data_IF_832866608686
#
_entry.id   IF_832866608686
#
_cell.length_a   1.000
_cell.length_b   1.000
_cell.length_c   1.000
_cell.angle_alpha   90.00
_cell.angle_beta   90.00
_cell.angle_gamma   90.00
#
_symmetry.space_group_name_H-M   'P 1'
#
loop_
_entity.id
_entity.type
_entity.pdbx_description
1 polymer ?
#
# COMPACT_ATOMS: atom_id res chain seq x y z
N UNK A 1 -6.98 -16.36 -0.63
CA UNK A 1 -6.14 -15.27 -1.21
C UNK A 1 -5.68 -14.64 -0.19
N UNK A 2 -4.41 -14.01 0.01
CA UNK A 2 -3.49 -13.21 0.80
C UNK A 2 -3.39 -12.31 0.43
N UNK A 3 -4.03 -11.01 0.96
CA UNK A 3 -3.90 -9.19 0.23
C UNK A 3 -3.16 -9.02 1.79
N UNK A 4 -2.58 -7.93 1.75
CA UNK A 4 -1.68 -7.19 3.34
C UNK A 4 -1.55 -5.76 2.57
N UNK A 5 -2.27 -5.06 3.39
CA UNK A 5 -2.12 -3.25 3.37
C UNK A 5 -1.55 -3.25 4.45
N UNK A 6 0.10 -2.11 3.64
CA UNK A 6 1.12 -2.06 5.04
C UNK A 6 0.61 -0.54 4.47
N UNK A 7 0.29 0.45 6.17
CA UNK A 7 0.21 1.89 6.07
C UNK A 7 -1.71 2.01 5.83
N UNK A 8 -1.88 2.62 7.29
CA UNK A 8 -2.95 2.90 7.05
C UNK A 8 -3.68 4.70 7.16
N UNK A 9 -2.53 5.13 6.89
CA UNK A 9 -3.21 6.57 6.67
C UNK A 9 -4.02 7.38 5.54
N UNK A 10 -3.64 8.31 4.94
CA UNK A 10 -4.91 9.38 4.03
C UNK A 10 -5.23 7.52 3.06
N UNK A 11 -4.14 7.75 2.59
CA UNK A 11 -3.92 6.02 1.01
C UNK A 11 -5.24 4.76 1.95
N UNK A 12 -4.65 4.33 2.82
CA UNK A 12 -4.55 3.13 3.09
C UNK A 12 -6.09 2.63 3.83
N UNK A 13 -6.18 3.96 4.25
CA UNK A 13 -7.57 4.01 5.04
C UNK A 13 -8.70 3.97 3.74
N UNK A 14 -8.78 4.57 3.04
CA UNK A 14 -9.61 4.77 2.10
C UNK A 14 -9.56 3.28 1.08
N UNK A 15 -8.19 2.52 1.06
CA UNK A 15 -8.05 1.78 -0.01
C UNK A 15 -8.61 0.45 0.65
N UNK A 16 -7.87 0.22 2.06
CA UNK A 16 -8.92 -0.87 2.83
C UNK A 16 -10.18 -1.42 2.46
N UNK A 17 -11.23 -0.32 2.56
CA UNK A 17 -12.54 -0.36 2.55
C UNK A 17 -12.83 -1.08 0.71
N UNK A 18 -12.13 -0.35 0.05
CA UNK A 18 -12.92 -0.45 -1.18
C UNK A 18 -11.96 -2.20 -1.41
N UNK A 19 -11.15 -2.51 -1.36
CA UNK A 19 -10.46 -3.90 -1.45
C UNK A 19 -11.60 -4.38 -0.83
N UNK A 20 -11.65 -4.45 0.84
CA UNK A 20 -12.79 -4.98 1.42
C UNK A 20 -13.55 -5.71 0.47
N UNK A 21 -14.73 -4.31 0.27
CA UNK A 21 -15.73 -4.44 -0.40
C UNK A 21 -15.68 -5.43 -2.01
N UNK A 22 -14.66 -5.07 -2.75
CA UNK A 22 -14.26 -5.82 -3.92
C UNK A 22 -14.29 -7.17 -3.12
N UNK A 23 -13.25 -7.76 -2.30
CA UNK A 23 -13.00 -9.40 -2.00
C UNK A 23 -14.05 -9.71 -1.62
N UNK A 24 -14.97 -8.81 -0.82
CA UNK A 24 -16.47 -9.44 -0.25
C UNK A 24 -17.15 -10.36 -1.22
N UNK A 25 -17.42 -9.73 -2.41
CA UNK A 25 -18.14 -10.25 -3.44
C UNK A 25 -17.61 -11.43 -4.38
N UNK A 26 -16.09 -11.28 -4.45
CA UNK A 26 -15.56 -12.23 -4.84
C UNK A 26 -15.75 -13.78 -4.45
N UNK A 27 -16.81 -14.43 -5.08
CA UNK A 27 -17.29 -15.95 -4.62
C UNK A 27 -16.18 -16.84 -4.47
N UNK A 28 -15.13 -16.71 -5.86
CA UNK A 28 -14.51 -17.98 -6.20
C UNK A 28 -13.59 -17.69 -4.97
N UNK A 29 -12.83 -17.33 -4.16
CA UNK A 29 -11.66 -17.18 -3.24
C UNK A 29 -12.12 -17.13 -1.69
N UNK A 30 -11.15 -17.51 -0.29
CA UNK A 30 -11.67 -16.92 0.88
C UNK A 30 -10.51 -16.03 0.76
N UNK A 31 -10.86 -15.13 0.96
CA UNK A 31 -9.47 -14.23 1.03
C UNK A 31 -9.04 -13.62 2.73
N UNK A 32 -8.08 -13.51 3.04
CA UNK A 32 -7.58 -13.06 3.93
C UNK A 32 -6.63 -11.74 3.86
N UNK A 33 -7.56 -10.64 4.64
CA UNK A 33 -6.53 -9.04 4.38
C UNK A 33 -5.79 -9.01 6.15
N UNK A 34 -5.21 -8.67 6.10
CA UNK A 34 -3.90 -8.53 7.10
C UNK A 34 -3.31 -6.88 6.88
N UNK A 35 -3.88 -6.08 7.71
CA UNK A 35 -3.82 -4.48 7.70
C UNK A 35 -2.79 -4.30 9.02
N UNK A 36 -1.89 -3.79 8.18
CA UNK A 36 -0.70 -3.14 9.28
C UNK A 36 0.00 -1.87 9.04
N UNK A 37 -0.12 -1.14 10.67
CA UNK A 37 0.33 -0.11 10.55
C UNK A 37 0.72 0.23 12.54
N UNK A 38 1.65 0.75 13.06
CA UNK A 38 2.06 0.92 14.07
C UNK A 38 1.70 2.08 14.89
N UNK A 39 1.06 3.03 13.84
CA UNK A 39 0.46 4.29 14.41
C UNK A 39 -1.04 4.70 14.83
N UNK A 40 -1.42 5.22 15.29
CA UNK A 40 -2.93 5.47 16.01
C UNK A 40 -3.48 6.87 15.50
N UNK A 41 -5.22 6.70 14.99
CA UNK A 41 -5.72 7.56 14.78
C UNK A 41 -6.19 8.45 15.89
N UNK A 42 -5.95 9.86 15.43
CA UNK A 42 -6.02 10.92 16.14
C UNK A 42 -6.82 12.21 16.21
N UNK A 43 -7.81 12.44 16.52
CA UNK A 43 -8.82 13.67 16.12
C UNK A 43 -8.19 14.71 14.56
N UNK A 44 -7.31 14.97 15.14
CA UNK A 44 -6.10 15.57 13.99
C UNK A 44 -6.31 14.97 12.72
N UNK A 45 -6.80 14.11 12.39
CA UNK A 45 -6.20 13.26 11.14
C UNK A 45 -7.61 13.33 10.73
N UNK A 46 -8.70 13.75 10.94
CA UNK A 46 -9.90 13.03 10.35
C UNK A 46 -10.40 14.02 9.14
N UNK A 47 -9.52 14.87 9.18
CA UNK A 47 -9.16 15.87 7.88
C UNK A 47 -8.81 15.30 6.12
N UNK A 48 -8.01 14.12 6.59
CA UNK A 48 -7.57 13.27 5.98
C UNK A 48 -7.47 11.89 5.50
N UNK A 49 -7.84 11.55 6.92
CA UNK A 49 -8.17 9.84 6.42
C UNK A 49 -9.45 9.71 7.23
N UNK A 50 -9.98 8.06 6.53
CA UNK A 50 -11.10 7.31 6.69
C UNK A 50 -11.38 6.38 8.24
N UNK A 51 -11.80 7.13 9.09
CA UNK A 51 -11.86 6.08 10.27
C UNK A 51 -12.71 6.32 10.98
N UNK A 52 -13.50 5.78 12.14
CA UNK A 52 -14.56 6.11 12.72
C UNK A 52 -14.33 6.11 14.50
N UNK A 53 -13.69 5.35 14.95
CA UNK A 53 -12.84 5.48 15.85
C UNK A 53 -11.18 5.98 16.31
N UNK A 54 -11.02 6.42 17.42
CA UNK A 54 -9.90 6.68 17.94
C UNK A 54 -8.82 5.50 18.34
N UNK A 55 -8.05 5.23 18.25
CA UNK A 55 -6.98 4.24 18.44
C UNK A 55 -5.91 3.75 17.66
N UNK A 56 -5.09 2.48 17.43
CA UNK A 56 -4.22 1.87 16.56
C UNK A 56 -4.98 1.72 15.39
N UNK A 57 -4.57 2.27 14.47
CA UNK A 57 -4.88 2.03 13.09
C UNK A 57 -4.97 1.02 12.18
N UNK A 58 -3.96 -0.28 12.53
CA UNK A 58 -4.86 -1.57 12.26
C UNK A 58 -5.69 -2.35 13.09
N UNK A 59 -5.57 -2.19 14.25
CA UNK A 59 -7.01 -3.17 14.86
C UNK A 59 -8.20 -2.02 14.89
N UNK A 60 -8.01 -0.38 14.89
CA UNK A 60 -9.47 -0.05 14.39
C UNK A 60 -10.56 -0.44 12.96
N UNK A 61 -9.21 -0.09 12.32
CA UNK A 61 -9.51 -0.46 10.65
C UNK A 61 -9.95 -1.92 10.47
N UNK A 62 -9.77 -2.81 11.58
CA UNK A 62 -9.54 -4.43 11.07
C UNK A 62 -11.15 -4.26 11.79
N UNK A 63 -11.21 -3.70 12.89
CA UNK A 63 -12.68 -3.72 13.47
C UNK A 63 -13.89 -3.32 12.69
N UNK A 64 -13.22 -2.24 11.99
CA UNK A 64 -14.40 -1.61 11.47
C UNK A 64 -14.89 -2.27 10.40
N UNK A 65 -13.86 -3.08 9.58
CA UNK A 65 -14.23 -4.06 8.29
C UNK A 65 -14.83 -5.09 8.41
N UNK A 66 -14.78 -5.79 9.78
CA UNK A 66 -14.80 -7.01 9.81
C UNK A 66 -16.83 -6.88 10.41
N UNK A 67 -17.19 -6.00 11.16
CA UNK A 67 -18.59 -5.36 11.13
C UNK A 67 -19.28 -5.16 9.83
N UNK A 68 -18.27 -5.18 8.61
CA UNK A 68 -18.88 -4.59 7.17
C UNK A 68 -18.90 -5.59 6.12
N UNK A 69 -18.09 -6.70 6.57
CA UNK A 69 -17.61 -7.68 5.28
C UNK A 69 -17.57 -9.07 6.18
N UNK A 70 -18.50 -10.11 5.99
CA UNK A 70 -18.55 -11.12 6.38
C UNK A 70 -17.58 -12.55 5.97
N UNK A 71 -17.47 -11.80 4.51
CA UNK A 71 -17.11 -13.47 3.82
C UNK A 71 -15.35 -12.73 4.04
N UNK A 72 -15.01 -12.31 4.34
CA UNK A 72 -13.17 -11.97 4.59
C UNK A 72 -12.93 -12.39 6.36
N UNK A 73 -11.95 -13.31 6.45
CA UNK A 73 -10.90 -12.75 7.45
C UNK A 73 -9.82 -11.79 7.84
N UNK A 74 -9.82 -11.03 8.76
CA UNK A 74 -9.12 -9.81 9.07
C UNK A 74 -8.25 -9.93 9.93
N UNK A 75 -6.79 -9.88 9.78
CA UNK A 75 -5.95 -9.76 10.46
C UNK A 75 -5.12 -7.95 10.82
N UNK A 76 -4.83 -7.79 12.04
CA UNK A 76 -4.40 -6.85 12.48
C UNK A 76 -3.16 -7.15 13.10
N UNK A 77 -1.68 -6.22 12.52
CA UNK A 77 -0.47 -6.47 12.71
C UNK A 77 -0.21 -4.91 13.83
N UNK A 78 -0.64 -4.12 14.96
CA UNK A 78 -0.37 -2.89 15.24
C UNK A 78 1.29 -2.50 15.59
N UNK A 79 2.29 -2.93 14.39
CA UNK A 79 3.08 -2.64 14.63
C UNK A 79 3.89 -1.74 13.49
N UNK A 80 4.71 -1.33 13.03
CA UNK A 80 5.44 -0.82 11.74
C UNK A 80 6.56 -1.77 11.17
N UNK A 81 6.02 -1.90 9.86
CA UNK A 81 7.15 -3.38 9.05
C UNK A 81 8.58 -2.76 9.54
N UNK A 82 9.41 -3.76 10.02
CA UNK A 82 11.02 -3.81 9.96
C UNK A 82 11.37 -4.83 9.59
N UNK A 83 12.58 -5.61 9.49
CA UNK A 83 13.54 -6.28 9.17
C UNK A 83 12.81 -7.66 9.67
N UNK A 84 12.12 -7.95 10.73
CA UNK A 84 12.24 -8.80 11.89
C UNK A 84 10.52 -9.33 11.33
N UNK A 85 9.91 -8.27 11.11
CA UNK A 85 8.13 -8.54 10.98
C UNK A 85 8.43 -9.14 9.55
N UNK A 86 9.06 -8.56 8.24
CA UNK A 86 8.67 -8.56 7.03
C UNK A 86 9.04 -10.10 6.88
N UNK A 87 9.81 -11.08 6.97
CA UNK A 87 9.31 -12.38 6.37
C UNK A 87 8.56 -13.29 7.36
N UNK A 88 8.18 -12.68 8.47
CA UNK A 88 6.52 -13.45 8.73
C UNK A 88 5.08 -12.70 8.12
N UNK A 89 5.14 -11.93 7.70
CA UNK A 89 4.12 -10.83 7.16
C UNK A 89 4.23 -11.25 5.82
N UNK A 90 4.97 -11.43 4.94
CA UNK A 90 4.90 -11.47 3.38
C UNK A 90 5.48 -13.11 2.82
N UNK A 91 4.92 -13.52 1.68
CA UNK A 91 5.12 -14.83 2.00
C UNK A 91 4.74 -14.86 0.35
N UNK A 92 5.19 -16.55 -0.15
CA UNK A 92 4.86 -16.41 -1.46
C UNK A 92 3.34 -16.43 -2.17
N UNK A 93 3.16 -16.05 -3.03
CA UNK A 93 2.01 -15.56 -3.91
C UNK A 93 0.91 -14.49 -2.92
N UNK A 94 1.64 -13.24 -2.40
CA UNK A 94 0.58 -12.41 -1.40
C UNK A 94 0.69 -11.15 -2.41
N UNK A 95 -0.42 -10.11 -2.44
CA UNK A 95 -0.45 -9.50 -2.71
C UNK A 95 -0.35 -8.25 -1.56
N UNK A 96 0.48 -7.27 -1.72
CA UNK A 96 0.89 -6.28 -0.76
C UNK A 96 0.59 -4.89 -1.19
N UNK A 97 -0.21 -3.92 -0.46
CA UNK A 97 -0.67 -2.86 -1.18
C UNK A 97 0.33 -1.87 -0.18
N UNK A 98 1.03 -1.27 -0.77
CA UNK A 98 2.16 -0.29 0.16
C UNK A 98 1.58 1.14 -0.05
N UNK A 99 1.42 1.22 1.35
CA UNK A 99 0.42 2.90 1.46
C UNK A 99 1.63 4.03 2.62
N UNK A 100 2.85 3.23 2.24
CA UNK A 100 3.71 4.29 3.31
C UNK A 100 3.78 5.93 2.80
N UNK A 101 4.28 6.50 3.82
CA UNK A 101 4.71 7.76 3.34
C UNK A 101 6.71 7.89 3.56
N UNK A 102 7.41 6.85 3.58
CA UNK A 102 8.96 6.67 4.02
C UNK A 102 8.81 5.64 2.74
N UNK A 103 10.18 5.91 2.36
CA UNK A 103 10.68 5.15 0.84
C UNK A 103 11.77 4.04 2.02
N UNK A 104 12.17 4.67 2.64
CA UNK A 104 12.91 3.45 3.32
C UNK A 104 12.21 1.97 4.29
N UNK A 105 10.85 1.89 4.09
CA UNK A 105 9.84 1.34 4.28
C UNK A 105 9.54 0.41 2.74
N UNK A 106 9.34 1.56 1.93
CA UNK A 106 9.41 1.13 0.14
C UNK A 106 10.26 -0.44 -0.11
N UNK A 107 11.52 0.39 0.23
CA UNK A 107 12.82 -0.58 -0.38
C UNK A 107 12.92 -1.80 0.33
N UNK A 108 12.91 -1.66 2.01
CA UNK A 108 12.82 -2.38 2.44
C UNK A 108 11.64 -3.82 2.18
N UNK A 109 10.62 -3.59 1.61
CA UNK A 109 9.28 -4.45 1.15
C UNK A 109 9.62 -4.78 -0.30
N UNK A 110 10.55 -4.14 -1.00
CA UNK A 110 10.89 -4.12 -2.33
C UNK A 110 11.98 -5.15 -2.46
N UNK A 111 13.26 -4.94 -1.36
CA UNK A 111 14.02 -5.74 -1.56
C UNK A 111 14.30 -7.06 -0.82
N UNK A 112 12.89 -7.23 -0.15
CA UNK A 112 12.52 -8.67 0.86
C UNK A 112 11.88 -9.66 -0.64
N UNK A 113 11.21 -8.88 -1.75
CA UNK A 113 10.30 -9.03 -2.70
C UNK A 113 11.07 -9.67 -3.72
N UNK A 114 12.29 -8.69 -3.86
CA UNK A 114 13.44 -9.96 -5.02
C UNK A 114 13.91 -11.40 -4.76
N UNK A 115 13.42 -11.79 -3.20
CA UNK A 115 13.77 -12.94 -2.86
C UNK A 115 12.94 -13.87 -2.94
N UNK A 116 11.74 -13.35 -3.27
CA UNK A 116 10.42 -14.67 -3.58
C UNK A 116 9.97 -14.84 -5.00
N UNK A 117 9.46 -16.29 -5.24
CA UNK A 117 9.00 -16.66 -6.50
C UNK A 117 7.95 -15.96 -6.98
N UNK A 118 6.60 -15.80 -6.29
CA UNK A 118 5.91 -15.30 -6.64
C UNK A 118 5.15 -14.05 -5.78
N UNK A 119 5.02 -13.02 -6.15
CA UNK A 119 4.40 -11.65 -5.37
C UNK A 119 4.38 -10.16 -6.04
N UNK A 120 2.96 -9.81 -5.99
CA UNK A 120 2.96 -8.59 -6.49
C UNK A 120 2.66 -7.24 -5.26
N UNK A 121 2.81 -6.51 -5.84
CA UNK A 121 3.11 -5.48 -5.04
C UNK A 121 2.39 -3.83 -5.59
N UNK A 122 1.34 -3.04 -4.95
CA UNK A 122 0.98 -2.41 -5.38
C UNK A 122 1.13 -1.18 -4.54
N UNK A 123 2.30 -0.19 -5.32
CA UNK A 123 2.81 0.72 -3.89
C UNK A 123 2.10 2.47 -4.35
N UNK A 124 1.81 2.80 -3.50
CA UNK A 124 0.97 4.10 -3.81
C UNK A 124 1.83 5.31 -3.19
N UNK A 125 2.05 6.51 -3.58
CA UNK A 125 2.45 7.51 -2.75
C UNK A 125 1.68 8.91 -3.44
N UNK A 126 1.87 10.05 -2.67
CA UNK A 126 1.23 11.40 -3.36
C UNK A 126 1.97 12.72 -2.28
N UNK A 127 2.22 13.48 -3.12
CA UNK A 127 2.22 14.69 -2.28
C UNK A 127 0.89 15.27 -2.65
N UNK A 128 0.63 16.68 -2.48
CA UNK A 128 -0.32 17.76 -2.18
C UNK A 128 -1.57 17.47 -3.09
N UNK A 129 -0.87 17.65 -4.29
CA UNK A 129 -1.84 17.55 -5.54
C UNK A 129 -1.67 16.61 -6.31
N UNK A 130 -0.15 15.99 -6.80
CA UNK A 130 0.08 14.65 -7.64
C UNK A 130 0.10 13.37 -6.77
N UNK A 131 -0.27 12.25 -7.36
CA UNK A 131 0.48 11.01 -6.92
C UNK A 131 0.65 10.11 -7.98
N UNK A 132 1.50 8.77 -7.36
CA UNK A 132 1.81 7.80 -8.07
C UNK A 132 1.79 6.59 -7.87
N UNK A 133 1.35 5.66 -9.01
CA UNK A 133 1.27 3.91 -8.12
C UNK A 133 2.39 3.24 -8.92
N UNK A 134 2.69 2.42 -8.38
CA UNK A 134 3.90 1.92 -9.09
C UNK A 134 3.71 0.46 -8.95
N UNK A 135 3.62 -0.68 -9.95
CA UNK A 135 3.72 -1.81 -9.82
C UNK A 135 4.36 -2.75 -10.24
N UNK A 136 4.61 -3.68 -8.92
CA UNK A 136 5.88 -4.87 -9.15
C UNK A 136 5.24 -6.50 -9.20
N UNK A 137 5.51 -6.75 -10.04
CA UNK A 137 4.69 -8.01 -9.90
C UNK A 137 6.08 -9.29 -10.49
N UNK A 138 6.40 -9.95 -9.93
CA UNK A 138 7.14 -10.74 -10.17
C UNK A 138 6.34 -12.50 -9.85
N UNK A 139 6.85 -13.29 -11.31
CA UNK A 139 5.78 -14.40 -11.37
C UNK A 139 7.47 -15.82 -11.34
N UNK A 140 6.96 -16.84 -10.84
CA UNK A 140 8.22 -18.17 -10.99
C UNK A 140 9.42 -17.24 -11.03
N UNK A 141 9.91 -16.32 -10.41
CA UNK A 141 11.08 -16.43 -9.99
C UNK A 141 11.51 -14.89 -11.19
N UNK A 142 10.78 -14.88 -12.00
CA UNK A 142 11.27 -13.41 -13.06
C UNK A 142 10.21 -12.35 -12.78
N UNK A 143 10.78 -10.91 -12.94
CA UNK A 143 10.47 -9.80 -12.91
C UNK A 143 9.60 -9.13 -14.16
N UNK A 144 8.12 -9.39 -13.76
CA UNK A 144 6.95 -9.34 -15.21
C UNK A 144 7.32 -7.85 -15.18
N UNK A 145 7.23 -6.80 -14.27
CA UNK A 145 7.20 -5.32 -14.29
C UNK A 145 8.76 -5.01 -13.25
N UNK A 146 9.27 -3.53 -13.33
CA UNK A 146 10.21 -3.15 -12.47
C UNK A 146 9.51 -2.97 -11.08
N UNK A 147 11.06 -3.53 -10.06
CA UNK A 147 10.49 -3.41 -8.97
C UNK A 147 10.41 -1.80 -8.42
N UNK A 148 10.53 -1.73 -7.43
CA UNK A 148 10.41 -0.34 -6.97
C UNK A 148 11.22 0.32 -7.14
N UNK A 149 12.34 -0.11 -6.59
CA UNK A 149 14.23 0.76 -6.52
C UNK A 149 14.47 1.02 -8.14
N UNK A 150 13.98 0.17 -9.31
CA UNK A 150 14.74 0.13 -10.20
C UNK A 150 14.60 1.40 -11.42
N UNK A 151 13.55 2.14 -11.22
CA UNK A 151 13.49 3.67 -11.64
C UNK A 151 13.48 4.78 -10.49
N UNK A 152 13.75 4.54 -9.19
CA UNK A 152 13.37 5.50 -8.68
C UNK A 152 14.44 5.77 -7.62
N UNK A 153 15.39 6.39 -7.57
CA UNK A 153 16.88 6.45 -6.97
C UNK A 153 16.54 6.87 -5.18
N UNK A 154 15.32 7.65 -5.35
CA UNK A 154 14.50 7.89 -3.75
C UNK A 154 14.33 7.08 -2.92
N UNK A 155 13.72 5.98 -3.68
CA UNK A 155 13.57 4.69 -3.06
C UNK A 155 14.92 3.45 -3.02
N UNK A 156 15.42 3.89 -3.74
CA UNK A 156 16.64 3.00 -4.02
C UNK A 156 17.44 3.12 -2.47
N UNK A 157 18.43 4.81 -2.77
CA UNK A 157 19.05 5.03 -1.68
C UNK A 157 18.42 6.23 -0.73
N UNK A 158 17.16 5.75 0.15
CA UNK A 158 16.42 6.47 1.12
C UNK A 158 17.22 7.21 1.98
N UNK A 159 16.46 8.96 2.17
CA UNK A 159 17.24 9.68 3.27
C UNK A 159 16.28 9.72 4.64
N UNK A 160 15.38 9.44 4.37
CA UNK A 160 14.21 8.91 5.54
C UNK A 160 14.96 7.84 6.49
N UNK A 161 14.24 7.68 7.04
CA UNK A 161 14.04 6.58 8.51
C UNK A 161 13.15 5.87 8.70
N UNK A 162 13.07 4.84 8.98
CA UNK A 162 11.90 3.64 8.94
C UNK A 162 11.32 4.52 10.45
N UNK A 163 9.61 4.03 10.71
CA UNK A 163 8.98 4.96 11.51
C UNK A 163 9.33 4.39 12.83
N UNK A 164 9.57 3.57 13.22
CA UNK A 164 10.35 2.86 14.83
C UNK A 164 11.88 3.76 15.01
N UNK A 165 12.37 4.19 14.17
CA UNK A 165 13.64 5.41 14.46
C UNK A 165 13.53 6.23 14.13
N UNK A 166 12.34 6.95 14.34
CA UNK A 166 11.85 8.31 14.38
C UNK A 166 11.24 8.68 15.92
N UNK A 167 11.87 9.67 16.56
CA UNK A 167 11.29 10.36 17.62
C UNK A 167 9.98 10.34 17.36
N UNK A 168 8.97 10.94 18.92
CA UNK A 168 7.69 11.31 18.69
C UNK A 168 7.55 13.04 17.96
N UNK A 169 8.43 13.67 18.08
CA UNK A 169 8.19 14.74 17.89
C UNK A 169 8.56 14.60 15.78
N UNK A 170 9.35 14.09 15.20
CA UNK A 170 9.64 13.79 13.96
C UNK A 170 8.20 13.04 13.32
N UNK A 171 7.36 12.04 14.24
CA UNK A 171 6.44 11.39 13.76
C UNK A 171 4.58 12.49 13.52
N UNK A 172 4.93 13.55 14.31
CA UNK A 172 4.52 14.25 14.81
C UNK A 172 3.78 15.30 13.01
N UNK A 173 5.49 15.47 12.59
CA UNK A 173 5.57 16.46 11.13
C UNK A 173 5.23 15.77 10.15
N UNK A 174 3.98 15.35 9.83
CA UNK A 174 4.03 15.25 8.62
C UNK A 174 3.26 16.04 7.67
N UNK A 175 4.17 16.17 6.49
CA UNK A 175 3.56 16.86 5.13
C UNK A 175 1.74 17.07 4.90
N UNK A 176 1.55 18.54 4.49
CA UNK A 176 0.02 18.42 4.11
C UNK A 176 -0.53 17.47 3.30
N UNK A 177 -1.73 16.78 3.26
CA UNK A 177 -2.29 15.99 2.19
C UNK A 177 -3.82 16.44 1.90
N UNK A 178 -3.82 16.19 0.73
CA UNK A 178 -5.41 16.70 0.64
C UNK A 178 -6.20 14.89 0.09
N UNK A 179 -6.97 15.28 0.83
CA UNK A 179 -8.11 13.80 1.27
C UNK A 179 -8.24 13.68 -0.62
N UNK A 180 -8.34 14.65 -1.48
CA UNK A 180 -8.53 14.11 -2.80
C UNK A 180 -7.57 13.38 -3.65
N UNK A 181 -6.40 13.93 -3.18
CA UNK A 181 -5.01 12.95 -4.00
C UNK A 181 -4.91 11.79 -3.11
N UNK A 182 -5.16 11.30 -1.91
CA UNK A 182 -5.00 10.21 -1.24
C UNK A 182 -6.18 9.34 -2.00
N UNK A 183 -7.49 10.03 -2.15
CA UNK A 183 -9.12 9.40 -2.40
C UNK A 183 -8.20 8.76 -4.18
N UNK A 184 -7.75 9.89 -4.78
CA UNK A 184 -7.34 9.50 -6.46
C UNK A 184 -6.34 8.38 -6.35
N UNK A 185 -5.14 7.74 -5.28
CA UNK A 185 -4.26 7.03 -5.12
C UNK A 185 -4.67 5.93 -5.08
N UNK A 186 -5.59 5.83 -4.02
CA UNK A 186 -6.17 4.52 -3.16
C UNK A 186 -7.08 4.18 -5.04
N UNK A 187 -7.88 5.33 -5.58
CA UNK A 187 -8.62 3.90 -6.79
C UNK A 187 -7.89 3.98 -7.79
N UNK A 188 -6.70 4.63 -8.46
CA UNK A 188 -5.45 3.85 -9.02
C UNK A 188 -5.04 2.83 -8.07
N UNK A 189 -4.64 2.65 -7.17
CA UNK A 189 -4.25 1.17 -6.51
C UNK A 189 -5.36 0.00 -6.67
N UNK A 190 -6.76 0.27 -6.74
CA UNK A 190 -7.80 -0.44 -7.00
C UNK A 190 -7.92 -0.78 -8.37
N UNK A 191 -7.66 0.10 -9.58
CA UNK A 191 -7.66 -0.38 -10.85
C UNK A 191 -6.46 -1.30 -10.94
N UNK A 192 -5.34 -1.24 -10.66
CA UNK A 192 -3.75 -1.55 -10.82
C UNK A 192 -4.45 -3.14 -10.21
N UNK A 193 -4.97 -3.19 -9.32
CA UNK A 193 -5.46 -4.94 -8.54
C UNK A 193 -6.22 -5.44 -9.20
N UNK A 194 -7.34 -4.72 -9.74
CA UNK A 194 -8.22 -5.14 -10.65
C UNK A 194 -7.92 -5.95 -12.06
N UNK A 195 -7.00 -4.77 -12.68
CA UNK A 195 -6.15 -5.50 -14.05
C UNK A 195 -5.19 -6.52 -13.59
N UNK A 196 -4.51 -6.59 -12.82
CA UNK A 196 -3.82 -7.84 -12.20
C UNK A 196 -4.55 -9.15 -12.45
N UNK A 197 -5.57 -9.02 -11.76
CA UNK A 197 -6.70 -10.10 -11.19
C UNK A 197 -6.82 -10.39 -12.76
N UNK A 198 -7.04 -9.49 -13.77
CA UNK A 198 -7.14 -10.18 -14.87
C UNK A 198 -6.65 -10.41 -15.77
N UNK A 199 -5.19 -10.39 -15.52
CA UNK A 199 -3.98 -10.67 -16.34
C UNK A 199 -3.86 -9.45 -17.32
N UNK A 200 -4.11 -8.31 -16.59
CA UNK A 200 -3.46 -7.24 -17.96
C UNK A 200 -2.59 -6.22 -17.36
N UNK A 201 -1.42 -6.91 -17.43
CA UNK A 201 -0.06 -5.91 -16.88
C UNK A 201 0.58 -5.26 -18.09
N UNK A 202 -0.07 -4.57 -18.51
CA UNK A 202 0.19 -3.25 -19.58
C UNK A 202 0.84 -2.27 -19.02
N UNK A 203 0.66 -1.97 -17.93
CA UNK A 203 1.47 -0.72 -17.05
C UNK A 203 2.22 -1.28 -15.66
N UNK A 204 3.21 -0.49 -15.38
CA UNK A 204 3.97 -0.46 -14.30
C UNK A 204 4.01 0.96 -13.44
N UNK A 205 3.19 1.51 -14.13
CA UNK A 205 3.40 3.12 -13.02
C UNK A 205 2.40 3.79 -13.81
N UNK A 206 1.80 4.35 -12.72
CA UNK A 206 0.65 5.55 -12.81
C UNK A 206 0.93 6.64 -12.31
N UNK A 207 0.70 7.89 -13.17
CA UNK A 207 1.17 9.25 -12.29
C UNK A 207 -0.35 10.08 -12.63
N UNK A 208 -0.55 11.23 -11.71
CA UNK A 208 -1.72 12.19 -12.12
C UNK A 208 -1.68 13.34 -11.06
N UNK A 209 -2.07 14.10 -11.63
CA UNK A 209 -1.91 15.31 -10.95
C UNK A 209 -3.73 16.36 -11.01
N UNK A 210 -4.12 16.29 -9.66
CA UNK A 210 -5.68 17.28 -9.73
C UNK A 210 -5.72 18.67 -10.28
N UNK A 211 -4.89 18.92 -9.65
CA UNK A 211 -4.51 20.16 -10.37
C UNK A 211 -4.69 20.47 -11.64
N UNK A 212 -3.81 19.78 -12.71
CA UNK A 212 -3.75 19.94 -14.19
C UNK A 212 -4.95 19.35 -14.75
N UNK A 213 -5.47 18.32 -14.07
CA UNK A 213 -6.39 17.03 -14.50
C UNK A 213 -5.95 16.15 -15.51
N UNK A 214 -4.62 15.73 -15.21
CA UNK A 214 -3.96 14.67 -16.08
C UNK A 214 -3.32 13.51 -15.21
N UNK A 215 -3.18 12.67 -16.08
CA UNK A 215 -3.13 11.12 -15.59
C UNK A 215 -2.62 10.56 -16.55
N UNK A 216 -1.45 9.75 -16.26
CA UNK A 216 -0.75 9.55 -17.61
C UNK A 216 -0.42 7.91 -16.81
N UNK A 217 0.30 6.60 -18.04
CA UNK A 217 0.89 5.46 -17.46
C UNK A 217 2.06 5.19 -18.27
N UNK A 218 2.82 4.51 -17.68
CA UNK A 218 4.21 4.15 -18.11
C UNK A 218 3.84 2.44 -18.29
N UNK A 219 4.79 1.93 -19.23
CA UNK A 219 5.34 0.73 -19.57
C UNK A 219 6.64 0.68 -19.47
N UNK A 220 7.64 0.05 -18.16
CA UNK A 220 8.80 0.39 -18.18
C UNK A 220 9.44 -1.46 -18.20
N UNK A 221 10.74 -1.90 -19.02
CA UNK A 221 11.11 -3.13 -18.33
C UNK A 221 11.93 -3.32 -17.13
N UNK A 222 11.61 -4.41 -16.56
CA UNK A 222 12.44 -4.79 -15.71
C UNK A 222 14.04 -4.26 -15.97
N UNK A 223 14.98 -3.76 -15.08
CA UNK A 223 16.33 -3.64 -14.82
C UNK A 223 17.12 -4.82 -14.50
N UNK A 224 17.73 -5.51 -15.33
CA UNK A 224 18.32 -6.78 -14.78
C UNK A 224 19.47 -6.40 -13.65
#
# INVERSE_FOLDING_TARGET
EKLIIIGLGGIGSILSDKISRFSNFDKARKTTITLVDGDYYEEKNFERQDFYSLGNKAAVKANELRSRYENIDFESIPYFVDENLISKLIGEGNTVFLAVDNHKTRKLVSDYAKNLKDITIISGGNDLTDGNVQIYVRKGGENLTPSLTDYHPEIENPEDKLPNEMSCEELQNSEPQLFFTNLGVATIMCWSFYNIKNMDLTNSEIYFDIKSMRAHSTSREPKN
#
